data_IF_238175314316
#
_entry.id   IF_238175314316
#
_cell.length_a   1.000
_cell.length_b   1.000
_cell.length_c   1.000
_cell.angle_alpha   90.00
_cell.angle_beta   90.00
_cell.angle_gamma   90.00
#
_symmetry.space_group_name_H-M   'P 1'
#
loop_
_entity.id
_entity.type
_entity.pdbx_description
1 polymer ?
#
# COMPACT_ATOMS: atom_id res chain seq x y z
N UNK A 1 16.92 -25.24 7.62
CA UNK A 1 17.33 -24.19 6.74
C UNK A 1 17.29 -24.47 5.42
N UNK A 2 17.02 -24.20 4.40
CA UNK A 2 17.26 -23.61 3.34
C UNK A 2 18.19 -23.75 2.89
N UNK A 3 18.50 -24.05 1.85
CA UNK A 3 19.83 -23.95 1.16
C UNK A 3 20.02 -22.08 0.30
N UNK A 4 19.09 -22.18 0.17
CA UNK A 4 18.98 -20.10 -0.17
C UNK A 4 19.16 -19.23 0.73
N UNK A 5 18.43 -19.74 2.13
CA UNK A 5 18.82 -19.19 3.53
C UNK A 5 20.43 -18.90 4.13
N UNK A 6 20.53 -20.19 4.18
CA UNK A 6 22.14 -20.71 4.12
C UNK A 6 23.29 -19.60 3.50
N UNK A 7 22.70 -19.70 1.82
CA UNK A 7 23.83 -18.21 0.78
C UNK A 7 23.09 -17.27 1.10
N UNK A 8 22.11 -16.95 1.52
CA UNK A 8 21.43 -15.48 2.06
C UNK A 8 22.13 -14.11 2.88
N UNK A 9 22.52 -15.50 4.06
CA UNK A 9 22.80 -15.51 5.54
C UNK A 9 24.68 -15.01 5.49
N UNK A 10 25.34 -16.03 4.41
CA UNK A 10 26.75 -15.62 4.04
C UNK A 10 26.89 -14.30 3.39
N UNK A 11 26.05 -14.15 2.63
CA UNK A 11 26.13 -12.87 1.65
C UNK A 11 25.51 -11.62 2.94
N UNK A 12 24.94 -11.39 3.52
CA UNK A 12 24.31 -10.39 4.42
C UNK A 12 25.21 -9.22 4.39
N UNK A 13 26.53 -9.60 5.36
CA UNK A 13 27.31 -8.72 5.79
C UNK A 13 28.00 -7.95 4.66
N UNK A 14 28.10 -8.41 3.57
CA UNK A 14 28.62 -7.64 1.89
C UNK A 14 27.07 -6.59 1.63
N UNK A 15 25.94 -7.25 1.18
CA UNK A 15 24.98 -6.75 0.76
C UNK A 15 24.20 -6.02 1.45
N UNK A 16 24.21 -5.70 2.92
CA UNK A 16 23.52 -5.17 3.69
C UNK A 16 24.17 -3.67 3.70
N UNK A 17 25.29 -3.47 3.93
CA UNK A 17 26.27 -2.22 3.45
C UNK A 17 26.25 -1.60 2.08
N UNK A 18 26.22 -2.60 1.44
CA UNK A 18 25.69 -1.93 -0.29
C UNK A 18 24.20 -1.22 -0.37
N UNK A 19 23.21 -2.09 -0.17
CA UNK A 19 21.82 -2.13 -0.40
C UNK A 19 21.67 -0.57 0.62
N UNK A 20 22.53 -0.32 1.57
CA UNK A 20 22.45 0.90 2.68
C UNK A 20 22.93 2.07 1.78
N UNK A 21 23.75 2.11 0.93
CA UNK A 21 24.32 3.27 0.49
C UNK A 21 23.69 3.54 -0.57
N UNK A 22 23.65 2.77 -1.92
CA UNK A 22 22.64 2.53 -2.75
C UNK A 22 21.48 3.14 -2.32
N UNK A 23 19.89 2.52 -1.75
CA UNK A 23 19.05 2.72 -1.21
C UNK A 23 18.88 3.96 -0.48
N UNK A 24 20.26 5.06 0.46
CA UNK A 24 20.09 5.92 1.30
C UNK A 24 20.10 6.88 -0.04
N UNK A 25 20.94 6.83 -1.08
CA UNK A 25 21.09 7.63 -2.01
C UNK A 25 19.58 8.14 -3.40
N UNK A 26 19.21 6.62 -3.32
CA UNK A 26 18.10 6.73 -4.08
C UNK A 26 16.93 7.25 -3.36
N UNK A 27 16.99 7.26 -2.54
CA UNK A 27 15.87 7.85 -1.87
C UNK A 27 16.35 9.32 -0.59
N UNK A 28 17.41 9.99 -1.50
CA UNK A 28 18.10 11.29 -1.55
C UNK A 28 16.90 12.37 -1.32
N UNK A 29 16.32 12.90 -0.82
CA UNK A 29 15.82 14.12 -1.59
C UNK A 29 15.39 15.64 -0.66
N UNK A 30 14.69 16.30 -0.92
CA UNK A 30 14.52 17.83 -0.48
C UNK A 30 12.91 17.90 -0.66
N UNK A 31 12.18 16.81 -0.35
CA UNK A 31 10.68 16.91 0.10
C UNK A 31 10.71 17.62 1.34
N UNK A 32 9.50 18.32 1.72
CA UNK A 32 8.98 18.72 2.49
C UNK A 32 8.22 17.27 3.46
N UNK A 33 8.29 16.81 4.07
CA UNK A 33 7.76 15.97 4.82
C UNK A 33 6.33 16.66 6.05
N UNK A 34 5.22 16.46 5.46
CA UNK A 34 4.26 16.82 5.98
C UNK A 34 3.85 15.90 7.23
N UNK A 35 2.66 16.77 8.33
CA UNK A 35 1.93 16.19 8.83
C UNK A 35 0.35 16.08 8.20
N UNK A 36 -0.31 14.78 8.32
CA UNK A 36 -1.46 14.95 7.61
C UNK A 36 -2.64 16.00 7.63
N UNK A 37 -3.01 16.28 6.87
CA UNK A 37 -4.59 17.04 6.72
C UNK A 37 -5.10 16.59 7.37
N UNK A 38 -5.89 17.51 8.52
CA UNK A 38 -6.77 16.89 9.33
C UNK A 38 -8.14 17.06 8.36
N UNK A 39 -8.43 16.01 8.02
CA UNK A 39 -9.97 15.28 7.65
C UNK A 39 -10.62 14.66 8.68
N UNK A 40 -11.91 14.73 8.48
CA UNK A 40 -13.25 13.44 9.32
C UNK A 40 -13.39 12.24 8.91
N UNK A 41 -13.36 11.88 7.72
CA UNK A 41 -13.35 10.32 7.18
C UNK A 41 -12.55 10.09 6.35
N UNK A 42 -12.10 9.04 6.70
CA UNK A 42 -10.73 8.42 6.00
C UNK A 42 -11.30 6.71 5.64
N UNK A 43 -11.44 6.66 3.91
CA UNK A 43 -11.68 5.28 3.52
C UNK A 43 -10.54 4.54 3.44
N UNK A 44 -10.14 3.36 3.65
CA UNK A 44 -9.09 2.43 3.43
C UNK A 44 -9.70 1.18 2.47
N UNK A 45 -9.25 0.92 1.35
CA UNK A 45 -9.18 0.09 0.47
C UNK A 45 -8.14 -0.64 0.57
N UNK A 46 -8.17 -2.04 1.43
CA UNK A 46 -6.93 -2.66 1.56
C UNK A 46 -7.19 -4.18 0.98
N UNK A 47 -6.45 -4.59 -0.23
CA UNK A 47 -7.26 -5.97 -1.04
C UNK A 47 -6.96 -7.20 -0.21
N UNK A 48 -5.80 -7.40 1.02
CA UNK A 48 -5.71 -8.37 1.97
C UNK A 48 -5.76 -7.37 3.25
N UNK A 49 -6.00 -8.90 4.23
CA UNK A 49 -5.74 -8.62 5.73
C UNK A 49 -4.15 -8.27 5.88
N UNK A 50 -3.36 -6.84 5.92
CA UNK A 50 -2.01 -6.58 6.17
C UNK A 50 -2.10 -5.44 5.75
N UNK A 51 -2.69 -5.36 4.10
CA UNK A 51 -2.09 -3.90 3.65
C UNK A 51 -2.07 -2.64 4.01
N UNK A 52 -3.45 -2.62 5.12
CA UNK A 52 -4.06 -1.43 5.70
C UNK A 52 -2.45 -1.30 6.47
N UNK A 53 -1.65 -2.27 7.47
CA UNK A 53 -0.90 -1.85 8.19
C UNK A 53 0.52 -1.87 7.64
N UNK A 54 1.14 -2.51 6.82
CA UNK A 54 1.89 -2.59 5.92
C UNK A 54 2.56 -1.15 5.24
N UNK A 55 1.25 -1.08 4.14
CA UNK A 55 1.36 0.07 3.68
C UNK A 55 1.25 1.41 4.58
N UNK A 56 -0.17 2.33 4.44
CA UNK A 56 -0.10 3.59 5.39
C UNK A 56 -0.40 3.64 6.95
N UNK A 57 -0.22 2.37 7.69
CA UNK A 57 -0.45 1.72 8.70
C UNK A 57 0.18 3.06 9.77
N UNK A 58 1.16 3.96 9.76
CA UNK A 58 1.92 4.60 10.25
C UNK A 58 0.84 5.96 10.21
N UNK A 59 0.41 6.62 9.00
CA UNK A 59 -0.45 7.55 8.47
C UNK A 59 -1.57 7.46 8.77
N UNK A 60 -2.21 6.16 8.87
CA UNK A 60 -3.53 5.88 9.37
C UNK A 60 -3.58 6.14 10.62
N UNK A 61 -2.56 5.56 11.87
CA UNK A 61 -2.35 6.10 13.33
C UNK A 61 -2.52 7.50 13.23
N UNK A 62 -1.43 8.57 12.94
CA UNK A 62 -1.68 9.70 12.90
C UNK A 62 -3.36 10.63 12.44
N UNK A 63 -3.22 9.80 11.41
CA UNK A 63 -5.34 10.12 11.51
C UNK A 63 -6.33 9.96 12.30
N UNK A 64 -6.18 8.74 13.23
CA UNK A 64 -6.50 8.73 14.53
C UNK A 64 -6.83 9.35 15.51
N UNK A 65 -5.19 9.20 16.01
CA UNK A 65 -4.63 10.63 16.30
C UNK A 65 -5.10 12.20 16.33
N UNK A 66 -5.31 12.70 15.52
CA UNK A 66 -6.35 13.72 14.72
C UNK A 66 -7.83 13.49 14.86
N UNK A 67 -8.05 12.66 15.66
CA UNK A 67 -9.53 12.44 15.44
C UNK A 67 -10.55 11.92 14.44
N UNK A 68 -9.56 11.61 13.23
CA UNK A 68 -10.50 10.95 12.02
C UNK A 68 -11.16 9.68 12.07
N UNK A 69 -12.24 9.20 11.60
CA UNK A 69 -12.68 7.69 11.62
C UNK A 69 -12.37 8.11 10.73
N UNK A 70 -11.30 6.43 10.61
CA UNK A 70 -11.03 5.30 9.32
C UNK A 70 -11.72 4.35 9.46
N UNK A 71 -12.37 4.42 8.15
CA UNK A 71 -13.08 3.13 7.44
C UNK A 71 -11.96 1.87 7.03
N UNK A 72 -11.74 0.90 7.17
CA UNK A 72 -11.07 -0.31 6.57
C UNK A 72 -12.15 -0.80 5.96
N UNK A 73 -11.62 -1.05 4.59
CA UNK A 73 -12.71 -2.15 3.77
C UNK A 73 -12.09 -3.28 3.12
N UNK A 74 -11.78 -4.27 3.62
CA UNK A 74 -11.03 -5.87 2.90
C UNK A 74 -11.36 -6.21 1.46
N UNK A 75 -11.18 -6.16 0.66
CA UNK A 75 -11.20 -6.51 -0.47
C UNK A 75 -11.81 -7.93 -0.65
N UNK A 76 -10.61 -9.10 -0.31
CA UNK A 76 -11.01 -10.09 -0.28
C UNK A 76 -10.77 -11.21 1.18
N UNK A 77 -11.23 -12.43 1.01
CA UNK A 77 -12.17 -12.65 2.00
C UNK A 77 -10.37 -13.55 2.86
N UNK A 78 -9.19 -13.29 2.15
CA UNK A 78 -8.38 -13.88 2.61
C UNK A 78 -7.91 -15.31 2.60
N UNK A 79 -8.99 -16.46 2.37
CA UNK A 79 -8.79 -17.40 2.09
C UNK A 79 -7.80 -18.26 1.19
N UNK A 80 -7.01 -17.64 0.66
CA UNK A 80 -5.90 -18.18 -0.18
C UNK A 80 -4.60 -18.06 0.58
N UNK A 81 -3.77 -19.02 0.99
CA UNK A 81 -2.53 -19.10 1.36
C UNK A 81 -1.79 -20.86 1.73
N UNK A 82 -0.80 -20.54 1.24
CA UNK A 82 0.11 -22.06 1.51
C UNK A 82 -0.25 -22.09 3.08
N UNK A 83 -0.88 -22.70 3.83
CA UNK A 83 -1.37 -23.07 5.40
C UNK A 83 -1.35 -24.45 5.38
N UNK A 84 -1.50 -25.34 6.18
CA UNK A 84 -2.12 -26.45 6.97
C UNK A 84 -3.26 -26.34 7.41
N UNK A 85 -3.80 -25.33 7.29
CA UNK A 85 -5.45 -24.99 7.71
C UNK A 85 -6.14 -24.89 6.60
N UNK A 86 -7.65 -25.23 7.49
CA UNK A 86 -8.45 -24.74 5.93
C UNK A 86 -8.64 -23.22 5.94
N UNK A 87 -9.45 -23.35 4.79
CA UNK A 87 -9.73 -21.57 4.58
C UNK A 87 -10.66 -20.93 4.90
N UNK A 88 -11.03 -21.67 6.22
CA UNK A 88 -12.41 -21.18 7.19
C UNK A 88 -11.37 -20.74 8.66
N UNK A 89 -10.83 -21.94 8.83
CA UNK A 89 -9.57 -21.88 9.85
C UNK A 89 -8.70 -19.93 9.55
N UNK A 90 -8.18 -20.29 8.59
CA UNK A 90 -7.45 -19.03 8.47
C UNK A 90 -8.66 -17.23 8.22
N UNK A 91 -9.52 -18.08 7.66
CA UNK A 91 -10.04 -16.58 7.60
C UNK A 91 -10.28 -15.62 9.34
N UNK A 92 -11.33 -16.61 9.69
CA UNK A 92 -11.16 -16.51 11.28
C UNK A 92 -9.64 -15.80 12.20
N UNK A 93 -8.55 -16.44 11.82
CA UNK A 93 -7.59 -16.23 12.50
C UNK A 93 -7.33 -15.09 12.02
N UNK A 94 -7.66 -14.44 10.68
CA UNK A 94 -7.03 -13.22 10.32
C UNK A 94 -7.92 -12.36 10.78
N UNK A 95 -9.15 -12.76 10.84
CA UNK A 95 -10.18 -11.51 11.26
C UNK A 95 -9.99 -11.24 12.58
N UNK A 96 -9.55 -12.14 13.64
CA UNK A 96 -9.56 -12.02 14.58
C UNK A 96 -8.08 -11.09 15.28
N UNK A 97 -6.72 -11.44 14.30
CA UNK A 97 -5.51 -10.51 13.82
C UNK A 97 -5.88 -9.32 13.70
N UNK A 98 -6.86 -8.67 12.71
CA UNK A 98 -7.43 -7.27 12.59
C UNK A 98 -8.28 -6.37 13.55
N UNK A 99 -9.16 -7.73 14.60
CA UNK A 99 -9.45 -6.97 15.71
C UNK A 99 -8.32 -6.21 16.76
N UNK A 100 -7.21 -6.90 16.89
CA UNK A 100 -5.95 -6.31 17.79
C UNK A 100 -5.69 -4.94 16.73
N UNK A 101 -5.50 -5.29 15.16
CA UNK A 101 -5.19 -4.13 14.41
C UNK A 101 -5.83 -3.06 14.55
N UNK A 102 -6.98 -3.07 14.34
CA UNK A 102 -7.89 -2.04 14.64
C UNK A 102 -7.87 -1.23 16.07
N UNK A 103 -7.73 -2.08 16.88
CA UNK A 103 -7.23 -0.88 18.44
C UNK A 103 -6.14 -0.21 18.06
N UNK A 104 -4.95 -1.11 17.52
CA UNK A 104 -3.80 -0.40 17.69
C UNK A 104 -3.75 0.87 16.52
N UNK A 105 -3.90 0.81 15.52
CA UNK A 105 -3.77 1.97 14.71
C UNK A 105 -5.24 2.80 14.61
N UNK A 106 -6.36 2.30 15.71
CA UNK A 106 -7.22 2.99 15.99
C UNK A 106 -8.35 3.02 14.95
N UNK A 107 -8.61 2.21 14.15
CA UNK A 107 -9.53 2.38 12.84
C UNK A 107 -10.78 2.19 13.39
N UNK A 108 -11.91 3.24 13.34
CA UNK A 108 -13.52 3.48 14.16
C UNK A 108 -14.43 2.35 13.22
N UNK A 109 -13.65 1.77 12.02
CA UNK A 109 -14.38 0.55 11.71
C UNK A 109 -14.16 -0.31 10.49
N UNK A 110 -14.02 -1.81 10.60
CA UNK A 110 -13.85 -2.57 9.57
C UNK A 110 -14.79 -3.53 8.98
N UNK A 111 -14.70 -3.65 7.97
CA UNK A 111 -15.61 -4.45 6.88
C UNK A 111 -15.02 -4.78 6.08
N UNK A 112 -15.79 -5.95 5.13
CA UNK A 112 -15.13 -6.78 4.05
C UNK A 112 -16.22 -7.50 3.21
N UNK A 113 -15.45 -6.96 2.01
CA UNK A 113 -16.28 -7.12 0.31
C UNK A 113 -16.32 -9.26 -0.21
N UNK A 114 -15.09 -9.47 0.65
CA UNK A 114 -15.05 -11.11 0.74
C UNK A 114 -15.36 -11.40 -0.61
N UNK A 115 -14.60 -10.77 -1.76
CA UNK A 115 -13.89 -11.07 -3.35
C UNK A 115 -13.22 -12.78 -2.76
N UNK A 116 -13.53 -13.51 -3.46
CA UNK A 116 -12.07 -14.96 -3.86
C UNK A 116 -10.44 -14.00 -3.87
N UNK A 117 -9.43 -14.60 -2.68
CA UNK A 117 -8.26 -13.85 -2.81
C UNK A 117 -7.50 -14.51 -4.22
N UNK A 118 -7.14 -13.36 -4.88
CA UNK A 118 -6.06 -13.87 -5.80
C UNK A 118 -7.12 -13.87 -7.62
N UNK A 119 -8.65 -13.35 -7.05
CA UNK A 119 -9.50 -13.11 -8.10
C UNK A 119 -10.80 -12.13 -8.02
N UNK A 120 -9.59 -10.51 -7.34
CA UNK A 120 -10.68 -9.55 -7.43
C UNK A 120 -10.96 -9.20 -8.62
N UNK A 121 -12.51 -8.82 -8.80
CA UNK A 121 -12.81 -7.96 -10.52
C UNK A 121 -13.57 -6.92 -9.93
N UNK A 122 -13.81 -6.04 -11.00
CA UNK A 122 -14.52 -4.95 -11.01
C UNK A 122 -15.52 -5.08 -11.54
N UNK A 123 -16.97 -5.83 -10.97
CA UNK A 123 -17.96 -6.19 -10.98
C UNK A 123 -19.27 -5.11 -10.88
N UNK A 124 -20.10 -5.24 -11.99
CA UNK A 124 -21.25 -4.37 -11.21
C UNK A 124 -21.68 -4.05 -9.80
N UNK A 125 -22.24 -5.62 -9.47
CA UNK A 125 -22.00 -5.86 -7.81
C UNK A 125 -20.57 -5.13 -6.68
N UNK A 126 -19.80 -5.54 -7.14
CA UNK A 126 -18.54 -4.72 -6.26
C UNK A 126 -18.56 -3.52 -6.14
N UNK A 127 -19.02 -2.75 -7.55
CA UNK A 127 -19.15 -1.30 -7.78
C UNK A 127 -19.71 -1.02 -7.06
N UNK A 128 -21.44 -1.45 -6.75
CA UNK A 128 -22.82 -1.15 -6.07
C UNK A 128 -22.30 -0.76 -5.09
N UNK A 129 -21.40 -2.17 -4.16
CA UNK A 129 -20.88 -2.10 -2.83
C UNK A 129 -20.56 -0.73 -2.56
N UNK A 130 -19.13 -0.86 -3.00
CA UNK A 130 -18.22 0.12 -2.84
C UNK A 130 -18.65 1.79 -2.90
N UNK A 131 -19.66 1.35 -3.99
CA UNK A 131 -20.58 3.48 -4.14
C UNK A 131 -21.31 3.84 -3.15
N UNK A 132 -21.99 2.26 -2.36
CA UNK A 132 -22.92 2.22 -0.89
C UNK A 132 -21.99 3.00 -0.51
N UNK A 133 -21.07 2.44 0.25
CA UNK A 133 -19.92 2.67 0.93
C UNK A 133 -19.25 3.86 1.24
N UNK A 134 -18.79 4.15 0.46
CA UNK A 134 -18.38 5.95 -0.27
C UNK A 134 -19.83 6.62 0.01
N UNK A 135 -20.53 6.64 -0.39
CA UNK A 135 -21.85 7.55 0.18
C UNK A 135 -22.20 7.14 1.41
N UNK A 136 -22.19 6.41 2.00
CA UNK A 136 -22.65 6.01 3.46
C UNK A 136 -21.35 6.96 4.77
N UNK A 137 -19.96 6.38 4.10
CA UNK A 137 -19.06 7.20 4.75
C UNK A 137 -18.36 8.36 4.58
N UNK A 138 -18.75 8.78 3.24
CA UNK A 138 -18.16 10.32 2.56
C UNK A 138 -16.95 10.71 2.59
N UNK A 139 -15.83 9.75 2.32
CA UNK A 139 -14.47 10.08 2.68
C UNK A 139 -13.85 11.42 1.99
N UNK A 140 -13.00 11.96 3.07
CA UNK A 140 -12.59 13.21 2.19
C UNK A 140 -11.18 12.89 1.31
N UNK A 141 -10.88 10.90 1.97
CA UNK A 141 -9.30 11.23 1.37
C UNK A 141 -9.83 9.50 1.47
N UNK A 142 -9.46 8.71 0.40
CA UNK A 142 -9.43 7.35 0.15
C UNK A 142 -7.91 7.06 -0.21
N UNK A 143 -8.05 5.87 0.56
CA UNK A 143 -6.51 5.05 0.71
C UNK A 143 -6.64 3.82 -0.67
N UNK A 144 -5.79 3.95 -1.58
CA UNK A 144 -6.31 2.72 -2.30
C UNK A 144 -4.68 2.00 -2.95
N UNK A 145 -5.03 0.50 -3.07
CA UNK A 145 -3.36 0.50 -3.35
C UNK A 145 -2.95 0.79 -5.15
N UNK A 146 -1.80 0.73 -5.68
CA UNK A 146 -1.99 1.10 -7.09
C UNK A 146 -1.86 0.17 -7.87
N UNK A 147 -2.33 0.62 -9.33
CA UNK A 147 -2.54 -0.19 -10.44
C UNK A 147 -0.97 -0.71 -10.38
N UNK A 148 0.14 -0.50 -10.36
CA UNK A 148 1.77 -0.83 -11.00
C UNK A 148 1.42 -1.32 -9.48
N UNK A 149 1.04 -2.48 -9.54
CA UNK A 149 1.73 -3.38 -8.15
C UNK A 149 1.86 -4.93 -9.19
N UNK A 150 2.90 -5.83 -7.97
CA UNK A 150 3.46 -7.42 -8.17
C UNK A 150 2.45 -8.24 -7.83
N UNK A 151 1.16 -7.55 -7.08
CA UNK A 151 -0.25 -8.46 -7.07
C UNK A 151 -1.39 -8.21 -7.91
N UNK A 152 -2.16 -9.09 -7.96
CA UNK A 152 -3.11 -9.06 -9.07
C UNK A 152 -4.66 -8.40 -8.54
N UNK A 153 -4.55 -8.86 -7.20
CA UNK A 153 -5.82 -8.17 -6.41
C UNK A 153 -5.32 -6.44 -6.04
N UNK A 154 -4.59 -6.00 -6.11
CA UNK A 154 -4.02 -4.94 -5.75
C UNK A 154 -4.09 -3.76 -7.13
N UNK A 155 -3.60 -4.53 -8.17
CA UNK A 155 -4.20 -3.83 -10.00
C UNK A 155 -5.69 -3.73 -9.89
N UNK A 156 -6.64 -4.65 -9.28
CA UNK A 156 -7.69 -5.04 -9.54
C UNK A 156 -8.14 -4.00 -8.97
N UNK A 157 -8.39 -4.07 -7.86
CA UNK A 157 -8.61 -3.10 -6.37
C UNK A 157 -8.29 -1.82 -7.04
N UNK A 158 -7.33 -1.19 -7.43
CA UNK A 158 -6.80 -0.11 -8.04
C UNK A 158 -8.32 0.58 -9.11
N UNK A 159 -8.88 -0.81 -9.94
CA UNK A 159 -9.50 -0.98 -11.13
C UNK A 159 -10.76 -0.80 -10.57
N UNK A 160 -11.49 -1.37 -9.21
CA UNK A 160 -12.36 -1.27 -9.36
C UNK A 160 -12.35 -0.14 -8.62
N UNK A 161 -11.61 0.70 -7.43
CA UNK A 161 -12.30 1.82 -7.23
C UNK A 161 -12.19 3.17 -8.55
N UNK A 162 -11.40 2.84 -9.65
CA UNK A 162 -11.77 3.80 -10.78
C UNK A 162 -13.05 3.61 -11.53
N UNK A 163 -13.25 2.69 -11.65
CA UNK A 163 -14.49 2.09 -12.34
C UNK A 163 -15.84 2.60 -11.75
N UNK A 164 -15.75 2.77 -9.80
CA UNK A 164 -16.73 3.13 -9.47
C UNK A 164 -17.27 4.78 -9.28
N UNK A 165 -15.58 5.08 -9.16
CA UNK A 165 -15.71 6.56 -9.49
C UNK A 165 -15.82 7.20 -10.70
N UNK A 166 -15.71 6.41 -11.75
CA UNK A 166 -16.20 7.38 -12.99
C UNK A 166 -17.94 7.53 -13.02
N UNK A 167 -18.77 6.51 -12.20
CA UNK A 167 -20.15 6.55 -12.00
C UNK A 167 -20.65 7.92 -10.71
N UNK A 168 -19.22 8.17 -10.21
CA UNK A 168 -19.49 9.16 -8.61
C UNK A 168 -19.08 10.68 -9.48
N UNK A 169 -19.78 11.48 -9.92
CA UNK A 169 -18.91 12.59 -10.38
C UNK A 169 -18.92 13.75 -10.11
N UNK A 170 -19.64 13.75 -8.57
CA UNK A 170 -20.24 14.50 -7.48
C UNK A 170 -19.05 13.66 -6.05
N UNK A 171 -18.25 12.94 -6.15
CA UNK A 171 -17.32 12.95 -5.36
C UNK A 171 -16.18 13.68 -5.18
N UNK A 172 -15.75 14.43 -4.33
CA UNK A 172 -15.14 15.12 -4.19
C UNK A 172 -13.59 15.08 -3.15
N UNK A 173 -13.36 14.37 -2.37
CA UNK A 173 -12.13 13.51 -2.11
C UNK A 173 -11.38 13.31 -2.79
N UNK A 174 -9.77 13.58 -2.36
CA UNK A 174 -8.83 12.99 -3.31
C UNK A 174 -8.30 11.27 -3.01
N UNK A 175 -8.11 10.62 -3.49
CA UNK A 175 -7.31 9.06 -3.56
C UNK A 175 -6.09 9.75 -3.70
N UNK A 176 -5.50 8.46 -2.43
CA UNK A 176 -4.40 8.54 -2.14
C UNK A 176 -3.56 6.96 -1.89
N UNK A 177 -2.54 6.97 -3.14
CA UNK A 177 -2.52 5.50 -3.44
C UNK A 177 -1.10 5.16 -2.39
N UNK A 178 -1.72 3.77 -2.28
CA UNK A 178 -0.18 3.31 -1.04
C UNK A 178 0.72 2.61 -1.80
N UNK A 179 1.76 2.18 -1.79
CA UNK A 179 2.60 1.27 -1.86
C UNK A 179 2.58 0.01 -1.11
N UNK A 180 2.51 -0.99 -1.55
CA UNK A 180 2.87 -2.43 -1.23
C UNK A 180 3.98 -3.22 -1.36
N UNK A 181 3.41 -3.74 -2.77
CA UNK A 181 4.71 -4.85 -2.83
C UNK A 181 5.57 -4.37 -4.67
N UNK A 182 5.04 -2.89 -4.80
CA UNK A 182 6.10 -2.17 -5.67
C UNK A 182 6.47 -0.68 -5.22
N UNK A 183 7.53 -0.74 -5.05
CA UNK A 183 7.90 0.70 -4.57
C UNK A 183 7.74 2.03 -5.41
N UNK A 184 7.11 3.14 -5.18
CA UNK A 184 6.85 3.62 -6.21
C UNK A 184 8.62 4.62 -6.52
N UNK A 185 8.74 5.16 -7.40
CA UNK A 185 10.06 5.70 -8.29
C UNK A 185 9.97 7.10 -7.20
N UNK A 186 11.27 7.51 -6.38
CA UNK A 186 11.28 8.55 -5.54
C UNK A 186 10.34 9.91 -5.91
N UNK A 187 10.39 10.55 -7.80
CA UNK A 187 10.15 10.84 -7.96
C UNK A 187 8.26 10.87 -8.93
N UNK A 188 7.96 9.88 -8.64
CA UNK A 188 6.21 9.90 -8.00
C UNK A 188 5.51 10.40 -7.44
N UNK A 189 6.92 10.24 -5.69
CA UNK A 189 5.92 10.25 -4.25
C UNK A 189 5.39 12.12 -4.63
N UNK A 190 4.45 12.29 -4.36
CA UNK A 190 4.03 13.77 -4.04
C UNK A 190 3.11 14.28 -2.68
N UNK A 191 2.92 13.02 -1.95
CA UNK A 191 2.96 13.24 -0.41
C UNK A 191 3.81 12.13 -0.23
N UNK A 192 4.63 12.89 1.57
CA UNK A 192 5.34 12.52 2.20
C UNK A 192 4.74 12.85 3.54
N UNK A 193 4.62 11.72 3.67
CA UNK A 193 4.07 11.97 5.72
C UNK A 193 5.71 11.39 6.59
N UNK A 194 6.05 12.34 7.51
CA UNK A 194 6.47 11.83 8.62
C UNK A 194 5.64 11.11 9.41
N UNK A 195 6.40 9.84 9.58
CA UNK A 195 5.38 9.22 10.07
C UNK A 195 6.57 8.29 11.61
N UNK A 196 7.74 9.10 12.09
CA UNK A 196 8.32 8.92 13.14
C UNK A 196 7.85 8.33 14.37
N UNK A 197 6.67 9.13 14.97
CA UNK A 197 6.38 9.13 16.27
C UNK A 197 5.25 8.11 16.07
N UNK A 198 4.95 7.59 14.61
CA UNK A 198 3.79 6.35 14.45
C UNK A 198 5.19 4.93 14.39
N UNK A 199 5.75 4.70 14.24
CA UNK A 199 6.70 4.06 13.81
C UNK A 199 6.71 2.88 14.67
N UNK A 200 6.61 2.75 15.98
CA UNK A 200 6.37 1.93 17.31
C UNK A 200 4.95 1.43 16.84
N UNK A 201 3.94 2.22 16.74
CA UNK A 201 2.26 1.52 16.87
C UNK A 201 2.91 0.83 15.10
N UNK A 202 3.56 1.22 13.87
CA UNK A 202 2.90 0.46 13.04
C UNK A 202 3.88 -0.84 13.21
N UNK A 203 4.92 -0.84 13.92
CA UNK A 203 5.70 -2.32 14.30
C UNK A 203 4.74 -3.19 15.12
N UNK A 204 4.31 -2.79 16.16
CA UNK A 204 3.53 -3.37 17.12
C UNK A 204 2.84 -4.28 16.15
N UNK A 205 1.33 -3.30 15.29
CA UNK A 205 0.30 -3.91 14.21
C UNK A 205 1.04 -4.36 13.40
N UNK A 206 2.27 -4.84 12.79
CA UNK A 206 2.82 -5.62 11.78
C UNK A 206 3.34 -6.63 12.82
N UNK A 207 3.45 -7.34 13.65
CA UNK A 207 3.47 -8.36 14.44
C UNK A 207 2.47 -8.85 15.32
N UNK A 208 1.10 -8.58 14.78
CA UNK A 208 -0.01 -9.05 15.25
C UNK A 208 -0.38 -10.04 14.08
N UNK A 209 0.45 -10.65 13.11
CA UNK A 209 0.04 -11.35 11.99
C UNK A 209 0.65 -12.35 12.12
N UNK A 210 0.91 -12.81 12.45
CA UNK A 210 1.31 -14.32 12.78
C UNK A 210 1.13 -15.62 11.56
N UNK A 211 -0.74 -15.27 11.43
CA UNK A 211 -0.64 -16.13 10.02
C UNK A 211 -0.29 -16.25 8.79
N UNK A 212 0.12 -15.04 8.96
CA UNK A 212 1.53 -14.52 7.06
C UNK A 212 2.19 -15.07 6.96
N UNK A 213 2.69 -16.36 6.22
CA UNK A 213 3.75 -16.58 5.39
C UNK A 213 4.43 -15.52 5.17
N UNK A 214 4.66 -14.10 5.23
CA UNK A 214 5.05 -13.25 4.15
C UNK A 214 6.15 -12.86 5.76
N UNK A 215 7.23 -12.15 5.02
CA UNK A 215 8.18 -11.12 5.72
C UNK A 215 7.52 -9.91 5.75
N UNK A 216 7.78 -8.86 6.63
CA UNK A 216 7.56 -7.65 6.56
C UNK A 216 8.44 -6.86 6.42
N UNK A 217 10.19 -6.99 7.02
CA UNK A 217 10.95 -6.39 7.32
C UNK A 217 11.43 -5.31 6.49
N UNK A 218 11.07 -5.69 5.16
CA UNK A 218 11.58 -5.18 3.73
C UNK A 218 10.45 -3.43 3.95
N UNK A 219 9.56 -3.98 4.04
CA UNK A 219 8.53 -2.53 4.21
C UNK A 219 8.85 -1.68 4.89
N UNK A 220 9.08 -2.13 6.35
CA UNK A 220 9.74 -1.26 7.48
C UNK A 220 10.68 -0.88 7.05
N UNK A 221 11.42 -1.21 6.65
CA UNK A 221 13.12 -0.79 5.80
C UNK A 221 13.06 0.20 4.83
N UNK A 222 12.11 0.02 4.43
CA UNK A 222 12.09 1.39 3.09
C UNK A 222 10.74 2.52 3.61
N UNK A 223 10.50 2.35 4.21
CA UNK A 223 9.69 3.59 5.29
C UNK A 223 11.14 4.31 6.36
N UNK A 224 12.00 3.47 6.94
CA UNK A 224 13.18 4.39 7.15
C UNK A 224 14.36 4.86 6.01
N UNK A 225 14.27 4.45 4.65
CA UNK A 225 15.20 4.84 3.53
C UNK A 225 13.86 5.98 2.89
N UNK A 226 12.63 5.88 3.07
CA UNK A 226 11.60 7.57 2.72
C UNK A 226 12.02 8.51 3.16
N UNK A 227 12.21 8.19 4.85
CA UNK A 227 12.25 8.91 5.66
C UNK A 227 13.50 10.45 5.14
N UNK A 228 14.55 9.43 4.16
CA UNK A 228 15.76 10.31 3.63
C UNK A 228 14.98 11.36 2.43
N UNK A 229 14.39 10.97 2.14
CA UNK A 229 13.48 11.96 0.66
C UNK A 229 13.07 13.24 1.46
N UNK A 230 12.85 13.58 2.88
CA UNK A 230 12.50 15.09 3.65
C UNK A 230 13.93 15.41 3.76
N UNK A 231 13.79 17.14 3.94
CA UNK A 231 14.07 17.99 4.06
C UNK A 231 13.86 18.59 5.47
N UNK A 232 14.29 18.73 6.54
CA UNK A 232 15.64 18.01 7.18
C UNK A 232 14.95 16.45 7.05
N UNK A 233 15.83 15.02 7.24
CA UNK A 233 15.53 14.26 7.23
C UNK A 233 14.82 14.03 8.82
N UNK A 234 13.70 12.77 8.27
CA UNK A 234 13.19 12.18 9.50
C UNK A 234 13.82 10.77 9.43
N UNK A 235 13.08 10.03 10.76
CA UNK A 235 13.49 8.64 11.00
C UNK A 235 12.58 7.42 10.25
N UNK A 236 11.41 7.75 10.12
CA UNK A 236 10.49 7.07 9.31
C UNK A 236 9.65 7.77 8.33
N UNK A 237 9.51 7.95 7.11
CA UNK A 237 8.08 8.39 5.99
C UNK A 237 7.41 7.37 5.43
N UNK A 238 6.04 7.53 5.28
CA UNK A 238 5.08 7.15 4.29
C UNK A 238 5.37 7.65 2.74
N UNK A 239 5.48 6.77 1.81
CA UNK A 239 5.35 8.32 0.84
C UNK A 239 3.85 7.75 -0.42
N UNK A 240 3.23 8.75 -1.53
CA UNK A 240 2.09 8.38 -1.72
C UNK A 240 2.27 8.77 -3.01
N UNK A 241 1.31 8.95 -4.20
CA UNK A 241 0.65 9.24 -4.97
C UNK A 241 -0.75 9.53 -4.93
N UNK A 242 -0.56 11.15 -4.85
CA UNK A 242 -2.09 11.31 -4.58
C UNK A 242 -2.68 12.20 -5.74
N UNK A 243 -3.98 11.90 -5.98
CA UNK A 243 -4.74 12.17 -7.21
C UNK A 243 -6.37 13.02 -6.56
N UNK A 244 -6.75 14.08 -7.23
CA UNK A 244 -8.29 14.30 -7.49
C UNK A 244 -8.81 12.99 -8.42
N UNK A 245 -10.14 12.78 -8.00
CA UNK A 245 -10.96 11.84 -8.68
C UNK A 245 -10.90 11.54 -10.17
N UNK A 246 -10.77 13.07 -10.83
CA UNK A 246 -9.92 12.73 -12.82
C UNK A 246 -8.93 12.34 -12.95
N UNK A 247 -8.39 12.64 -12.34
CA UNK A 247 -6.21 12.07 -12.08
C UNK A 247 -5.92 10.52 -11.95
N UNK A 248 -6.70 10.39 -11.18
CA UNK A 248 -6.78 9.04 -10.48
C UNK A 248 -7.54 7.95 -11.63
N UNK A 249 -8.62 8.44 -12.29
CA UNK A 249 -9.27 7.99 -13.24
C UNK A 249 -8.49 7.80 -14.48
N UNK A 250 -7.96 8.76 -15.06
CA UNK A 250 -7.15 9.24 -15.81
C UNK A 250 -5.63 8.35 -16.29
N UNK A 251 -5.45 8.07 -14.70
CA UNK A 251 -3.97 7.15 -14.52
C UNK A 251 -4.66 5.82 -14.72
N UNK A 252 -5.41 5.71 -14.27
CA UNK A 252 -5.47 4.09 -13.85
C UNK A 252 -6.03 3.75 -15.47
N UNK A 253 -7.17 4.25 -16.40
CA UNK A 253 -7.10 3.69 -17.81
C UNK A 253 -6.03 4.12 -18.43
N UNK A 254 -5.18 5.42 -18.76
CA UNK A 254 -3.96 5.17 -19.09
C UNK A 254 -2.98 3.68 -18.99
N UNK A 255 -3.14 3.10 -17.87
CA UNK A 255 -2.17 1.78 -17.65
C UNK A 255 -2.80 0.85 -18.21
N UNK A 256 -4.10 0.86 -17.81
CA UNK A 256 -4.97 -0.31 -18.46
C UNK A 256 -5.12 -0.47 -19.99
N UNK A 257 -4.68 0.98 -20.82
CA UNK A 257 -4.36 0.51 -22.53
C UNK A 257 -3.23 0.27 -22.33
N UNK A 258 -2.09 -0.09 -21.91
CA UNK A 258 -0.99 -0.34 -22.07
C UNK A 258 -1.02 -2.29 -22.03
N UNK A 259 -1.96 -2.55 -21.77
CA UNK A 259 -2.12 -4.23 -21.90
C UNK A 259 -0.63 -4.99 -21.11
N UNK A 260 -0.11 -4.11 -20.17
CA UNK A 260 0.98 -4.87 -19.37
C UNK A 260 0.81 -5.69 -18.20
N UNK A 261 1.45 -6.81 -18.16
CA UNK A 261 1.85 -7.50 -16.96
C UNK A 261 2.24 -7.40 -15.79
N UNK A 262 1.99 -6.44 -14.96
CA UNK A 262 2.54 -5.92 -13.79
C UNK A 262 2.91 -7.03 -12.96
N UNK A 263 2.26 -8.20 -12.75
CA UNK A 263 2.31 -9.07 -11.57
C UNK A 263 4.07 -9.61 -11.88
N UNK A 264 3.85 -10.03 -13.00
CA UNK A 264 5.30 -10.27 -13.85
C UNK A 264 6.39 -9.52 -13.64
N UNK A 265 6.01 -8.28 -13.97
CA UNK A 265 7.14 -7.38 -14.36
C UNK A 265 8.05 -6.96 -13.08
N UNK A 266 7.33 -7.13 -12.07
CA UNK A 266 7.90 -6.24 -10.96
C UNK A 266 8.22 -7.41 -9.84
N UNK A 267 8.87 -7.21 -8.38
CA UNK A 267 8.91 -8.20 -7.36
C UNK A 267 8.54 -7.44 -5.98
N UNK A 268 8.39 -8.21 -5.37
CA UNK A 268 7.92 -7.85 -3.83
C UNK A 268 8.79 -7.38 -3.01
N UNK A 269 8.54 -6.07 -2.14
CA UNK A 269 9.71 -5.71 -1.42
C UNK A 269 9.52 -5.53 -0.17
N UNK A 270 9.24 -7.10 0.46
CA UNK A 270 8.71 -7.67 1.78
C UNK A 270 9.74 -8.16 2.25
N UNK A 271 11.07 -8.34 2.10
CA UNK A 271 12.54 -8.81 2.31
C UNK A 271 13.41 -7.64 2.11
N UNK A 272 13.97 -7.18 3.46
CA UNK A 272 15.25 -6.32 3.67
C UNK A 272 16.67 -6.90 2.28
N UNK A 273 16.67 -7.60 2.25
CA UNK A 273 17.47 -9.15 1.81
C UNK A 273 17.53 -9.50 -0.28
N UNK A 274 16.48 -9.01 -0.43
CA UNK A 274 15.89 -8.48 -1.72
C UNK A 274 15.47 -7.42 -2.09
N UNK A 275 15.70 -6.35 -1.05
CA UNK A 275 15.21 -5.03 -1.33
C UNK A 275 15.65 -4.19 -2.49
N UNK A 276 16.46 -4.17 -2.46
CA UNK A 276 17.34 -3.74 -4.04
C UNK A 276 17.46 -4.11 -5.15
N UNK A 277 17.36 -5.36 -5.57
CA UNK A 277 16.66 -6.18 -6.34
C UNK A 277 14.73 -5.95 -6.85
N UNK A 278 14.24 -5.78 -5.63
CA UNK A 278 12.91 -5.02 -6.09
C UNK A 278 12.42 -4.21 -5.93
N UNK A 279 13.31 -3.64 -5.95
CA UNK A 279 13.23 -1.12 -6.39
C UNK A 279 13.82 -1.58 -7.33
N UNK A 280 14.81 -2.01 -8.19
CA UNK A 280 15.09 -1.57 -9.36
C UNK A 280 14.72 -2.77 -10.41
N UNK A 281 14.64 -3.97 -10.32
CA UNK A 281 13.74 -4.39 -11.28
C UNK A 281 12.89 -3.54 -12.31
N UNK A 282 13.25 -3.74 -13.01
CA UNK A 282 12.33 -2.88 -14.29
C UNK A 282 12.18 -1.51 -14.14
N UNK A 283 13.22 -0.92 -12.71
CA UNK A 283 12.80 0.72 -12.31
C UNK A 283 13.17 1.68 -13.74
N UNK A 284 13.28 1.60 -14.68
CA UNK A 284 13.10 2.52 -15.93
C UNK A 284 11.79 2.96 -16.23
N UNK A 285 11.58 1.27 -16.86
CA UNK A 285 9.92 1.09 -17.05
C UNK A 285 8.84 1.58 -15.99
N UNK A 286 9.04 1.43 -14.73
CA UNK A 286 8.40 2.18 -13.60
C UNK A 286 8.10 3.63 -13.76
N UNK A 287 9.55 3.85 -13.38
CA UNK A 287 9.25 5.67 -13.63
C UNK A 287 8.61 5.98 -14.80
N UNK A 288 8.71 5.80 -16.26
CA UNK A 288 8.56 5.93 -17.11
C UNK A 288 6.97 5.75 -17.48
N UNK A 289 6.27 4.61 -16.60
CA UNK A 289 4.91 4.65 -16.62
C UNK A 289 3.93 6.03 -15.50
N UNK A 290 4.99 5.82 -14.35
CA UNK A 290 4.36 7.03 -13.63
C UNK A 290 4.58 8.50 -14.50
N UNK A 291 5.62 8.71 -15.15
CA UNK A 291 5.69 10.22 -15.63
C UNK A 291 4.48 10.27 -16.64
N UNK A 292 4.30 9.16 -17.17
CA UNK A 292 3.26 9.15 -18.63
C UNK A 292 1.98 9.53 -18.03
N UNK A 293 1.61 8.65 -16.67
CA UNK A 293 0.69 8.99 -16.20
C UNK A 293 0.14 10.37 -15.10
N UNK A 294 1.43 10.96 -14.81
CA UNK A 294 1.60 12.02 -14.24
C UNK A 294 1.03 13.62 -15.20
N UNK A 295 1.71 13.78 -16.01
CA UNK A 295 1.42 14.21 -17.43
C UNK A 295 0.51 13.98 -18.46
N UNK A 296 -1.21 13.97 -18.18
CA UNK A 296 -2.30 13.59 -19.05
C UNK A 296 -1.59 14.85 -20.24
N UNK A 297 -1.05 14.23 -21.05
CA UNK A 297 -1.01 14.87 -23.07
C UNK A 297 -2.44 15.48 -22.78
N UNK A 298 -2.18 17.20 -22.68
CA UNK A 298 -3.55 17.42 -23.00
C UNK A 298 -4.60 17.24 -24.53
#
# INVERSE_FOLDING_TARGET
MNKKELLMNAVRPVNAPVTNVILGRHYSGDMEAVKNEKVNNVLVLAPHMDDETIGPGGTLRQHAEQGANIHCLFITDGGSSVSDRSAEELMALRRNEIDKVQEILGLASVTYMNQPDGQVKSTRESMELLKEKINTIQPELIYCTPYIDAHVDHTATAKLLSDTLKEMENFKGNIRMYEINCAFPPSAINVLVDTSAQHAKKVEATEVFDSQAIAFDGFLRLNQYKGKLAEPNVQTAEGFVQWDRRGFINHCETLEKMEYNFPRSFKQVNRTDTLLWAIFKNYAMKKDLYRKTSNPST
#
